data_IF_765318093707
#
_entry.id   IF_765318093707
#
_cell.length_a   1.000
_cell.length_b   1.000
_cell.length_c   1.000
_cell.angle_alpha   90.00
_cell.angle_beta   90.00
_cell.angle_gamma   90.00
#
_symmetry.space_group_name_H-M   'P 1'
#
loop_
_entity.id
_entity.type
_entity.pdbx_description
1 polymer ?
#
# COMPACT_ATOMS: atom_id res chain seq x y z
N UNK A 1 1.59 -6.65 -8.04
CA UNK A 1 0.84 -5.72 -8.85
C UNK A 1 0.06 -6.35 -9.43
N UNK A 2 -1.03 -6.48 -9.35
CA UNK A 2 -2.62 -7.14 -10.01
C UNK A 2 -2.65 -6.92 -11.67
N UNK A 3 -1.92 -5.86 -12.07
CA UNK A 3 -2.33 -5.00 -13.58
C UNK A 3 -1.32 -5.95 -14.40
N UNK A 4 0.11 -6.26 -13.76
CA UNK A 4 1.26 -6.92 -14.77
C UNK A 4 1.06 -8.52 -15.00
N UNK A 5 0.01 -9.12 -13.84
CA UNK A 5 -0.23 -10.57 -14.09
C UNK A 5 -1.63 -10.93 -14.15
N UNK A 6 -2.74 -9.86 -15.01
CA UNK A 6 -3.70 -9.72 -14.94
C UNK A 6 -4.02 -10.28 -16.65
N UNK A 7 -4.67 -11.47 -16.89
CA UNK A 7 -4.83 -12.23 -17.92
C UNK A 7 -6.81 -11.65 -19.19
N UNK A 8 -7.12 -11.87 -18.02
CA UNK A 8 -9.15 -11.87 -18.15
C UNK A 8 -9.56 -11.68 -17.18
N UNK A 9 -10.68 -11.12 -17.39
CA UNK A 9 -11.73 -11.25 -16.55
C UNK A 9 -13.53 -12.11 -16.90
N UNK A 10 -14.25 -11.63 -15.78
CA UNK A 10 -15.74 -12.12 -16.40
C UNK A 10 -16.34 -11.03 -15.42
N UNK A 11 -17.22 -10.14 -15.68
CA UNK A 11 -17.44 -9.41 -14.98
C UNK A 11 -19.02 -9.39 -15.59
N UNK A 12 -19.75 -8.29 -14.43
CA UNK A 12 -21.31 -8.35 -15.16
C UNK A 12 -21.50 -6.55 -14.79
N UNK A 13 -22.15 -5.84 -15.73
CA UNK A 13 -22.29 -4.58 -16.16
C UNK A 13 -23.66 -3.85 -15.25
N UNK A 14 -23.39 -2.58 -15.23
CA UNK A 14 -24.74 -2.20 -14.78
C UNK A 14 -25.66 -2.95 -15.07
N UNK A 15 -26.25 -3.30 -16.73
CA UNK A 15 -27.40 -3.46 -16.82
C UNK A 15 -27.57 -4.78 -16.78
N UNK A 16 -26.86 -5.38 -15.92
CA UNK A 16 -26.46 -7.02 -15.65
C UNK A 16 -26.03 -7.96 -17.22
N UNK A 17 -25.07 -7.45 -18.24
CA UNK A 17 -24.75 -7.85 -18.95
C UNK A 17 -23.64 -8.97 -18.80
N UNK A 18 -23.86 -10.21 -19.07
CA UNK A 18 -22.24 -10.78 -18.34
C UNK A 18 -21.08 -10.47 -19.33
N UNK A 19 -19.89 -10.43 -18.64
CA UNK A 19 -18.80 -10.29 -20.46
C UNK A 19 -17.74 -10.98 -19.77
N UNK A 20 -16.97 -12.05 -20.67
CA UNK A 20 -15.70 -12.71 -20.12
C UNK A 20 -15.06 -11.80 -21.03
N UNK A 21 -13.52 -11.50 -21.28
CA UNK A 21 -13.00 -11.14 -21.41
C UNK A 21 -12.08 -11.99 -22.27
N UNK A 22 -12.00 -13.15 -21.89
CA UNK A 22 -11.11 -14.48 -22.31
C UNK A 22 -12.08 -15.07 -22.67
N UNK A 23 -12.77 -15.30 -23.24
CA UNK A 23 -14.06 -16.32 -24.08
C UNK A 23 -14.21 -15.36 -25.24
N UNK A 24 -13.81 -15.99 -26.37
CA UNK A 24 -13.88 -15.25 -27.91
C UNK A 24 -15.62 -15.47 -28.15
N UNK A 25 -16.47 -16.48 -27.87
CA UNK A 25 -17.73 -15.97 -28.58
C UNK A 25 -18.31 -15.14 -27.11
N UNK A 26 -18.28 -14.96 -26.03
CA UNK A 26 -18.45 -13.77 -25.49
C UNK A 26 -17.99 -12.48 -25.81
N UNK A 27 -16.91 -11.96 -26.20
CA UNK A 27 -16.33 -11.10 -27.15
C UNK A 27 -17.41 -10.77 -28.28
N UNK A 28 -17.50 -11.72 -29.15
CA UNK A 28 -17.85 -11.60 -30.64
C UNK A 28 -19.42 -11.22 -30.44
N UNK A 29 -19.85 -11.74 -28.88
CA UNK A 29 -21.30 -11.47 -28.41
C UNK A 29 -21.29 -9.58 -28.03
N UNK A 30 -20.62 -9.41 -27.23
CA UNK A 30 -20.57 -8.33 -26.77
C UNK A 30 -19.96 -7.45 -27.87
N UNK A 31 -19.54 -7.48 -28.64
CA UNK A 31 -19.20 -6.44 -29.90
C UNK A 31 -20.54 -6.28 -30.63
N UNK A 32 -21.21 -7.24 -30.72
CA UNK A 32 -22.89 -7.07 -31.47
C UNK A 32 -23.60 -6.26 -31.01
N UNK A 33 -24.02 -6.56 -29.39
CA UNK A 33 -24.96 -6.28 -28.51
C UNK A 33 -24.16 -4.77 -27.71
N UNK A 34 -23.15 -4.43 -27.74
CA UNK A 34 -22.65 -3.43 -27.19
C UNK A 34 -21.67 -2.50 -27.98
N UNK A 35 -21.72 -2.27 -29.12
CA UNK A 35 -21.09 -1.71 -30.42
C UNK A 35 -20.82 -0.54 -30.16
N UNK A 36 -21.45 0.39 -29.44
CA UNK A 36 -21.09 1.53 -29.13
C UNK A 36 -20.21 1.95 -27.54
N UNK A 37 -20.54 0.99 -26.82
CA UNK A 37 -19.48 0.96 -25.56
C UNK A 37 -18.28 0.39 -26.07
N UNK A 38 -17.81 -0.33 -27.34
CA UNK A 38 -16.60 -0.64 -27.38
C UNK A 38 -16.72 0.57 -28.47
N UNK A 39 -16.89 1.41 -29.37
CA UNK A 39 -16.73 2.37 -30.10
C UNK A 39 -16.26 3.71 -28.74
N UNK A 40 -16.67 4.00 -27.98
CA UNK A 40 -16.62 4.44 -26.79
C UNK A 40 -15.67 4.10 -25.94
N UNK A 41 -15.08 3.13 -25.70
CA UNK A 41 -14.04 2.71 -25.35
C UNK A 41 -12.78 2.90 -26.27
N UNK A 42 -12.86 2.70 -27.93
CA UNK A 42 -11.45 2.90 -28.55
C UNK A 42 -11.17 4.85 -28.62
N UNK A 43 -12.98 5.38 -28.50
CA UNK A 43 -12.62 6.68 -28.75
C UNK A 43 -11.95 7.56 -27.62
N UNK A 44 -12.24 6.87 -26.23
CA UNK A 44 -11.38 7.26 -25.33
C UNK A 44 -9.73 6.93 -25.59
N UNK A 45 -9.55 5.87 -25.98
CA UNK A 45 -8.23 5.44 -25.95
C UNK A 45 -7.39 6.64 -27.60
N UNK A 46 -8.14 6.43 -28.04
CA UNK A 46 -7.42 7.93 -29.03
C UNK A 46 -7.46 8.71 -28.68
N UNK A 47 -8.24 9.26 -27.71
CA UNK A 47 -8.64 10.60 -27.09
C UNK A 47 -6.91 11.07 -26.00
N UNK A 48 -7.05 9.90 -25.82
CA UNK A 48 -5.73 9.64 -24.65
C UNK A 48 -4.43 9.90 -25.37
N UNK A 49 -4.77 8.81 -26.04
CA UNK A 49 -3.19 8.61 -27.27
C UNK A 49 -2.29 10.26 -27.93
N UNK A 50 -3.70 10.88 -28.38
CA UNK A 50 -3.81 12.35 -29.05
C UNK A 50 -3.43 13.42 -28.38
N UNK A 51 -3.49 13.13 -27.14
CA UNK A 51 -3.42 14.40 -26.08
C UNK A 51 -1.68 13.29 -25.86
N UNK A 52 -0.82 13.94 -26.00
CA UNK A 52 1.13 13.42 -26.08
C UNK A 52 0.74 13.82 -24.46
N UNK A 53 0.57 14.81 -23.52
CA UNK A 53 1.08 15.50 -22.38
C UNK A 53 0.38 14.43 -21.21
N UNK A 54 -1.05 13.90 -21.76
CA UNK A 54 -2.03 13.37 -20.84
C UNK A 54 -1.09 11.96 -21.19
N UNK A 55 -0.77 11.13 -22.31
CA UNK A 55 -0.47 10.02 -22.49
C UNK A 55 1.01 10.03 -21.51
N UNK A 56 1.37 10.60 -21.44
CA UNK A 56 3.38 10.98 -20.96
C UNK A 56 2.93 10.90 -19.40
N UNK A 57 1.76 12.16 -18.82
CA UNK A 57 1.60 11.87 -17.84
C UNK A 57 0.81 10.55 -17.12
N UNK A 58 0.10 9.58 -17.67
CA UNK A 58 -0.16 8.31 -17.30
C UNK A 58 0.93 7.38 -17.32
N UNK A 59 1.95 7.22 -17.95
CA UNK A 59 3.13 6.62 -18.21
C UNK A 59 3.82 7.04 -16.61
N UNK A 60 4.04 8.50 -16.55
CA UNK A 60 4.81 8.46 -15.72
C UNK A 60 4.25 8.41 -14.11
N UNK A 61 3.01 8.75 -14.22
CA UNK A 61 2.38 8.48 -12.30
C UNK A 61 2.26 6.91 -12.22
N UNK A 62 2.33 5.90 -13.47
CA UNK A 62 1.91 4.48 -13.51
C UNK A 62 3.64 3.81 -12.96
N UNK A 63 4.67 4.42 -13.33
CA UNK A 63 6.07 4.34 -13.09
C UNK A 63 6.28 3.80 -12.02
N UNK A 64 5.42 4.31 -10.84
CA UNK A 64 5.05 3.89 -9.09
C UNK A 64 4.03 3.09 -9.07
N UNK A 65 3.96 2.79 -8.04
CA UNK A 65 2.97 2.25 -7.00
C UNK A 65 1.65 3.02 -7.35
N UNK A 66 0.64 3.34 -7.82
CA UNK A 66 -0.56 4.07 -8.11
C UNK A 66 -2.00 3.83 -8.73
N UNK A 67 -2.96 3.72 -6.99
CA UNK A 67 -4.48 3.11 -7.64
C UNK A 67 -5.06 4.70 -6.89
N UNK A 68 -4.64 5.73 -6.84
CA UNK A 68 -5.09 7.00 -6.66
C UNK A 68 -6.38 6.99 -8.29
N UNK A 69 -7.41 6.86 -7.98
CA UNK A 69 -8.57 7.29 -9.28
C UNK A 69 -9.18 6.17 -9.96
N UNK A 70 -9.37 6.34 -11.14
CA UNK A 70 -9.24 4.74 -11.88
C UNK A 70 -8.01 4.37 -12.64
N UNK A 71 -7.62 3.39 -12.65
CA UNK A 71 -6.52 2.85 -13.84
C UNK A 71 -6.79 3.70 -14.91
N UNK A 72 -6.08 4.45 -15.85
CA UNK A 72 -5.52 5.19 -16.76
C UNK A 72 -4.66 4.32 -17.53
N UNK A 73 -4.03 3.43 -16.89
CA UNK A 73 -2.73 3.27 -17.88
C UNK A 73 -3.17 1.92 -18.94
N UNK A 74 -4.36 1.38 -19.05
CA UNK A 74 -4.56 0.09 -20.16
C UNK A 74 -4.80 1.26 -21.62
N UNK A 75 -5.51 2.60 -21.37
CA UNK A 75 -5.44 3.15 -22.75
C UNK A 75 -3.96 3.51 -23.79
N UNK A 76 -3.34 3.67 -22.77
CA UNK A 76 -1.48 4.12 -23.09
C UNK A 76 -1.17 2.86 -23.75
N UNK A 77 -1.46 1.58 -23.08
CA UNK A 77 -0.63 0.30 -23.04
C UNK A 77 -1.86 -0.87 -24.41
N UNK A 78 -2.80 -0.70 -24.42
CA UNK A 78 -3.27 -1.60 -25.25
C UNK A 78 -3.99 -1.37 -26.18
N UNK A 79 -4.16 -1.96 -27.21
CA UNK A 79 -5.21 -1.49 -28.35
C UNK A 79 -6.55 -2.55 -28.43
N UNK A 80 -6.62 -3.37 -28.24
CA UNK A 80 -7.81 -4.58 -27.76
C UNK A 80 -8.62 -3.70 -26.99
N UNK A 81 -9.94 -3.20 -27.42
CA UNK A 81 -10.83 -2.98 -26.36
C UNK A 81 -11.18 -3.51 -24.87
N UNK A 82 -11.42 -5.15 -25.21
CA UNK A 82 -11.06 -5.88 -24.20
C UNK A 82 -10.04 -6.05 -23.26
N UNK A 83 -8.88 -5.69 -23.97
CA UNK A 83 -7.65 -5.91 -22.62
C UNK A 83 -7.96 -4.72 -21.74
N UNK A 84 -8.28 -3.52 -22.66
CA UNK A 84 -8.56 -2.20 -22.12
C UNK A 84 -9.68 -2.31 -20.77
N UNK A 85 -10.60 -2.78 -20.95
CA UNK A 85 -11.81 -3.48 -20.60
C UNK A 85 -11.42 -4.22 -19.18
N UNK A 86 -10.64 -5.29 -19.21
CA UNK A 86 -10.08 -6.03 -18.12
C UNK A 86 -9.22 -5.30 -17.51
N UNK A 87 -8.42 -4.23 -17.75
CA UNK A 87 -7.16 -3.68 -16.97
C UNK A 87 -8.28 -2.81 -16.51
N UNK A 88 -9.28 -1.73 -16.58
CA UNK A 88 -9.84 -1.08 -16.10
C UNK A 88 -10.63 -1.22 -14.73
N UNK A 89 -10.27 -2.92 -14.70
CA UNK A 89 -11.10 -2.98 -13.84
C UNK A 89 -10.26 -3.96 -12.18
N UNK A 90 -8.98 -3.07 -12.52
CA UNK A 90 -7.65 -3.17 -11.42
C UNK A 90 -8.08 -1.58 -11.20
N UNK A 91 -8.52 -1.87 -9.53
CA UNK A 91 -8.22 -0.76 -8.95
C UNK A 91 -9.59 -0.01 -9.33
N UNK A 92 -10.80 -0.36 -9.71
CA UNK A 92 -12.01 0.08 -9.87
C UNK A 92 -12.70 -0.14 -8.75
N UNK A 93 -12.51 -0.71 -7.79
CA UNK A 93 -13.32 -0.30 -6.37
C UNK A 93 -14.61 -1.31 -6.48
N UNK A 94 -14.94 -1.85 -7.16
CA UNK A 94 -16.70 -2.01 -7.70
C UNK A 94 -17.33 -0.76 -8.12
N UNK A 95 -16.77 0.10 -8.52
CA UNK A 95 -17.13 1.71 -9.33
C UNK A 95 -17.50 0.89 -10.63
N UNK A 96 -17.08 0.15 -11.17
CA UNK A 96 -17.20 -0.20 -13.00
C UNK A 96 -18.29 -1.06 -13.13
N UNK A 97 -18.30 -2.43 -12.78
CA UNK A 97 -18.93 -3.64 -12.91
C UNK A 97 -18.57 -4.49 -11.63
N UNK A 98 -19.26 -5.51 -11.43
CA UNK A 98 -19.01 -6.69 -10.54
C UNK A 98 -18.32 -7.69 -11.35
N UNK A 99 -17.32 -7.99 -11.03
CA UNK A 99 -16.10 -9.00 -10.84
C UNK A 99 -16.40 -10.08 -10.20
N UNK A 100 -17.03 -11.00 -10.93
CA UNK A 100 -16.68 -12.31 -10.60
C UNK A 100 -16.02 -13.85 -11.21
N UNK A 101 -14.78 -13.43 -11.90
CA UNK A 101 -13.85 -14.23 -12.06
C UNK A 101 -12.77 -13.42 -12.77
N UNK A 102 -11.32 -13.83 -12.27
CA UNK A 102 -10.25 -13.41 -12.68
C UNK A 102 -9.58 -14.24 -13.09
N UNK A 103 -8.69 -14.50 -14.66
CA UNK A 103 -7.69 -15.35 -14.58
C UNK A 103 -6.62 -14.74 -14.85
N UNK A 104 -5.49 -15.09 -13.54
CA UNK A 104 -3.92 -13.83 -13.59
C UNK A 104 -2.95 -15.43 -14.19
N UNK A 105 -1.71 -14.39 -14.63
CA UNK A 105 -0.73 -15.20 -14.76
C UNK A 105 0.07 -15.38 -13.69
N UNK A 106 0.44 -17.11 -13.06
CA UNK A 106 1.61 -17.54 -11.86
C UNK A 106 2.61 -17.00 -11.74
N UNK A 107 3.04 -16.55 -10.45
CA UNK A 107 4.64 -15.90 -10.55
C UNK A 107 5.68 -17.42 -10.29
N UNK A 108 6.67 -17.43 -10.39
CA UNK A 108 7.25 -18.25 -10.07
C UNK A 108 8.12 -18.52 -8.84
N UNK A 109 7.60 -19.42 -7.72
CA UNK A 109 8.01 -19.75 -7.05
C UNK A 109 9.39 -19.90 -6.52
N UNK A 110 10.35 -19.31 -5.69
CA UNK A 110 11.95 -19.76 -5.68
C UNK A 110 12.08 -20.55 -4.65
N UNK A 111 12.44 -21.58 -4.95
CA UNK A 111 12.64 -22.62 -3.90
C UNK A 111 13.70 -21.53 -2.56
N UNK A 112 14.84 -21.66 -2.76
CA UNK A 112 16.13 -20.98 -2.64
C UNK A 112 15.82 -19.22 -2.07
N UNK A 113 15.37 -18.80 -0.55
CA UNK A 113 14.86 -17.85 0.04
C UNK A 113 15.71 -17.23 1.35
N UNK A 114 16.58 -16.19 1.50
CA UNK A 114 17.36 -15.45 2.50
C UNK A 114 16.68 -14.37 2.85
N UNK A 115 16.56 -13.92 4.01
CA UNK A 115 16.21 -12.47 4.85
C UNK A 115 17.29 -12.09 5.45
N UNK A 116 17.69 -11.07 5.52
CA UNK A 116 18.40 -9.85 6.72
C UNK A 116 17.71 -8.51 7.16
N UNK A 117 17.69 -8.44 8.54
CA UNK A 117 17.15 -7.34 9.06
C UNK A 117 18.47 -6.69 9.27
N UNK A 118 18.32 -5.51 7.88
CA UNK A 118 19.35 -4.19 8.29
C UNK A 118 19.17 -2.45 9.16
N UNK A 119 19.82 -2.60 9.74
CA UNK A 119 19.53 -1.41 11.13
C UNK A 119 20.42 -0.61 10.59
N UNK A 120 19.97 0.68 10.55
CA UNK A 120 20.48 2.22 10.22
C UNK A 120 20.37 2.94 10.98
N UNK A 121 21.50 4.18 11.66
CA UNK A 121 21.60 4.86 12.40
C UNK A 121 20.31 6.08 12.31
N UNK A 122 19.79 6.59 10.74
CA UNK A 122 18.80 7.01 10.79
C UNK A 122 18.27 6.79 9.09
N UNK A 123 16.79 7.41 9.35
CA UNK A 123 16.18 6.68 8.34
C UNK A 123 16.29 7.31 6.73
N UNK A 124 16.68 8.06 6.60
CA UNK A 124 17.80 8.95 5.81
C UNK A 124 18.86 7.78 5.05
N UNK A 125 19.49 6.84 5.57
CA UNK A 125 20.91 6.27 5.17
C UNK A 125 19.46 5.14 5.26
N UNK A 126 19.05 4.08 5.49
CA UNK A 126 18.01 3.60 5.51
C UNK A 126 17.62 3.39 3.81
N UNK A 127 16.96 4.88 3.86
CA UNK A 127 16.80 4.81 2.37
C UNK A 127 17.72 4.92 1.55
N UNK A 128 18.63 5.55 1.60
CA UNK A 128 19.70 5.13 0.72
C UNK A 128 20.60 4.10 0.33
N UNK A 129 20.43 3.40 1.27
CA UNK A 129 20.73 1.79 1.40
C UNK A 129 19.82 1.30 0.44
N UNK A 130 18.33 1.67 0.15
CA UNK A 130 17.27 0.81 -0.31
C UNK A 130 17.44 1.32 -1.63
N UNK A 131 17.82 2.62 -2.18
CA UNK A 131 18.12 3.17 -3.64
C UNK A 131 19.07 2.78 -4.04
N UNK A 132 20.09 2.17 -3.38
CA UNK A 132 21.28 1.52 -4.24
C UNK A 132 21.12 -0.17 -4.23
N UNK A 133 20.19 -0.51 -3.58
CA UNK A 133 19.42 -2.00 -3.67
C UNK A 133 19.04 -2.30 -4.68
N UNK A 134 17.85 -0.85 -5.17
CA UNK A 134 16.56 -1.07 -6.17
C UNK A 134 17.43 -1.92 -7.43
N UNK A 135 18.40 -0.96 -7.71
CA UNK A 135 18.85 -1.22 -9.01
C UNK A 135 19.89 -2.38 -9.58
N UNK A 136 20.18 -3.63 -7.95
CA UNK A 136 20.95 -4.23 -8.48
C UNK A 136 20.97 -5.65 -8.77
N UNK A 137 21.13 -6.30 -10.08
CA UNK A 137 20.96 -7.16 -10.98
C UNK A 137 21.90 -7.95 -10.73
N UNK A 138 21.83 -9.37 -10.55
CA UNK A 138 22.70 -10.86 -11.23
C UNK A 138 22.80 -10.56 -12.64
N UNK A 139 24.28 -11.97 -12.71
CA UNK A 139 24.45 -11.79 -14.18
C UNK A 139 23.75 -12.21 -15.24
N UNK A 140 22.29 -12.29 -15.41
CA UNK A 140 21.36 -12.56 -15.91
C UNK A 140 20.35 -11.33 -16.45
N UNK A 141 20.69 -10.33 -15.39
CA UNK A 141 19.97 -9.25 -15.52
C UNK A 141 18.67 -9.20 -14.34
N UNK A 142 18.48 -9.77 -13.83
CA UNK A 142 17.70 -10.08 -12.64
C UNK A 142 17.87 -9.39 -11.38
N UNK A 143 16.57 -8.98 -11.07
CA UNK A 143 16.78 -7.81 -9.81
C UNK A 143 17.34 -8.61 -8.19
N UNK A 144 18.53 -8.98 -7.91
CA UNK A 144 18.61 -9.62 -6.57
C UNK A 144 18.00 -9.31 -5.49
N UNK A 145 17.23 -8.09 -5.33
CA UNK A 145 16.59 -8.14 -4.30
C UNK A 145 15.21 -7.94 -4.75
N UNK A 146 14.32 -9.43 -4.03
CA UNK A 146 13.12 -9.39 -4.00
C UNK A 146 12.40 -8.21 -3.54
N UNK A 147 12.39 -7.70 -1.98
CA UNK A 147 11.31 -7.00 -1.24
C UNK A 147 12.62 -6.70 -0.44
N UNK A 148 12.34 -5.14 -0.22
CA UNK A 148 12.81 -4.09 0.85
C UNK A 148 11.74 -3.46 1.54
N UNK A 149 11.70 -3.99 3.34
CA UNK A 149 10.58 -3.29 3.94
C UNK A 149 11.27 -2.29 4.97
N UNK A 150 10.95 -1.07 4.76
CA UNK A 150 11.08 -0.14 6.03
C UNK A 150 10.43 -0.06 6.99
N UNK A 151 11.46 0.08 8.45
CA UNK A 151 10.10 0.15 9.68
C UNK A 151 11.00 1.05 10.46
N UNK A 152 10.59 1.93 10.75
CA UNK A 152 11.17 2.98 11.21
C UNK A 152 11.18 2.70 13.19
N UNK A 153 11.52 3.47 13.81
CA UNK A 153 11.92 3.18 15.05
C UNK A 153 10.77 3.04 16.05
N UNK A 154 9.28 3.52 15.46
CA UNK A 154 8.59 3.80 16.44
C UNK A 154 7.62 2.34 15.81
N UNK A 155 7.74 2.25 14.75
CA UNK A 155 7.52 0.62 14.31
C UNK A 155 8.15 -0.53 14.57
N UNK A 156 9.47 -0.40 15.31
CA UNK A 156 10.01 -1.34 15.85
C UNK A 156 9.68 -1.49 17.26
N UNK A 157 9.53 -0.37 17.95
CA UNK A 157 9.31 -0.47 19.12
C UNK A 157 7.57 -0.86 19.56
N UNK A 158 7.14 -0.71 18.75
CA UNK A 158 5.20 -1.33 18.46
C UNK A 158 5.28 -2.72 18.69
N UNK A 159 5.72 -3.48 18.34
CA UNK A 159 6.21 -4.98 18.04
C UNK A 159 7.18 -5.67 18.85
N UNK A 160 7.50 -4.77 20.33
CA UNK A 160 8.94 -4.88 21.08
C UNK A 160 10.10 -5.34 20.51
N UNK A 161 10.42 -4.05 19.59
CA UNK A 161 11.91 -3.94 18.78
C UNK A 161 13.11 -4.85 19.21
N UNK A 162 13.46 -4.21 20.66
CA UNK A 162 13.94 -5.07 21.47
C UNK A 162 14.05 -6.93 21.49
N UNK A 163 12.98 -7.32 21.21
CA UNK A 163 12.93 -8.69 20.93
C UNK A 163 13.80 -9.37 19.95
N UNK A 164 14.14 -8.21 18.85
CA UNK A 164 15.00 -8.87 17.48
C UNK A 164 16.25 -8.78 17.91
N UNK A 165 16.75 -8.28 18.74
CA UNK A 165 18.51 -8.03 19.34
C UNK A 165 18.06 -9.70 20.42
N UNK A 166 17.51 -10.36 20.85
CA UNK A 166 17.55 -11.04 21.53
C UNK A 166 17.97 -12.02 20.87
N UNK A 167 17.80 -12.53 19.26
CA UNK A 167 17.52 -13.85 18.30
C UNK A 167 19.22 -14.02 18.28
N UNK A 168 19.96 -12.64 18.38
CA UNK A 168 21.64 -13.49 18.44
C UNK A 168 22.10 -14.24 19.89
N UNK A 169 21.30 -14.83 21.03
CA UNK A 169 21.46 -15.12 22.36
C UNK A 169 22.74 -14.30 22.91
N UNK A 170 22.33 -12.67 22.62
CA UNK A 170 22.52 -11.76 23.26
C UNK A 170 21.78 -11.31 24.04
N UNK A 171 22.00 -11.18 25.24
CA UNK A 171 20.76 -10.43 26.27
C UNK A 171 21.30 -9.17 25.82
N UNK A 172 20.39 -8.64 24.91
CA UNK A 172 20.53 -6.92 24.67
C UNK A 172 20.25 -6.79 25.79
N UNK A 173 21.28 -5.93 26.54
CA UNK A 173 21.10 -4.59 27.70
C UNK A 173 20.40 -4.01 25.94
N UNK A 174 18.90 -3.37 26.75
CA UNK A 174 18.09 -2.76 25.74
C UNK A 174 18.35 -1.92 24.71
N UNK A 175 19.72 -2.00 24.26
CA UNK A 175 20.29 -0.82 23.46
C UNK A 175 20.98 -1.59 22.38
N UNK A 176 21.38 -1.06 21.07
CA UNK A 176 22.39 -1.62 20.01
C UNK A 176 23.55 -1.53 20.11
N UNK A 177 24.71 -2.11 20.31
CA UNK A 177 25.82 -1.60 20.23
C UNK A 177 26.24 -0.43 19.62
N UNK A 178 26.37 0.62 20.60
CA UNK A 178 26.72 1.99 20.18
C UNK A 178 25.81 2.89 19.60
N UNK A 179 24.65 2.73 20.17
CA UNK A 179 23.42 3.85 20.08
C UNK A 179 23.23 4.09 21.82
N UNK A 180 23.50 5.13 21.95
CA UNK A 180 23.18 5.85 23.51
C UNK A 180 21.72 5.48 23.74
N UNK A 181 21.19 5.54 25.12
CA UNK A 181 19.68 5.65 26.18
C UNK A 181 18.85 6.75 25.29
N UNK A 182 18.31 7.15 24.66
CA UNK A 182 17.75 8.24 24.05
C UNK A 182 17.65 8.36 22.53
N UNK A 183 18.56 7.81 22.08
CA UNK A 183 18.99 7.82 20.51
C UNK A 183 18.24 7.17 19.49
N UNK A 184 17.51 6.16 20.16
CA UNK A 184 16.68 5.59 19.43
C UNK A 184 15.60 5.72 18.57
N UNK A 185 15.20 6.89 18.47
CA UNK A 185 14.16 7.66 17.79
C UNK A 185 14.63 8.06 16.08
N UNK A 186 15.83 8.02 15.99
CA UNK A 186 16.62 7.86 14.74
C UNK A 186 16.81 6.25 13.28
N UNK A 187 16.71 5.08 15.25
CA UNK A 187 17.10 3.61 14.78
C UNK A 187 16.27 3.26 13.09
N UNK A 188 16.36 2.62 12.67
CA UNK A 188 15.34 2.44 11.07
C UNK A 188 16.01 1.19 10.97
N UNK A 189 14.87 0.23 10.41
CA UNK A 189 15.42 -1.21 9.88
C UNK A 189 15.03 -1.27 8.65
N UNK A 190 15.65 -2.31 7.67
CA UNK A 190 15.15 -2.67 6.18
C UNK A 190 15.40 -4.24 6.39
N UNK A 191 14.10 -4.93 6.21
CA UNK A 191 13.95 -6.60 6.12
C UNK A 191 13.85 -5.97 4.52
N UNK A 192 15.29 -6.55 4.38
CA UNK A 192 15.68 -7.41 2.90
C UNK A 192 15.66 -8.60 2.99
N UNK A 193 15.00 -9.41 1.30
CA UNK A 193 14.64 -10.63 0.87
C UNK A 193 15.40 -10.65 -0.43
N UNK A 194 15.81 -11.86 -0.60
CA UNK A 194 16.54 -12.13 -1.79
C UNK A 194 15.99 -13.68 -1.76
N UNK A 195 15.94 -13.78 -3.07
CA UNK A 195 14.98 -15.43 -3.50
C UNK A 195 16.02 -15.66 -5.10
N UNK A 196 15.76 -17.44 -5.38
CA UNK A 196 17.22 -17.61 -6.32
C UNK A 196 16.38 -18.98 -6.29
N UNK A 197 16.83 -19.61 -7.78
CA UNK A 197 16.48 -21.23 -7.92
C UNK A 197 17.42 -22.14 -7.88
N UNK A 198 18.36 -22.02 -7.34
CA UNK A 198 19.69 -22.34 -6.61
C UNK A 198 20.50 -21.69 -5.53
N UNK A 199 20.82 -22.59 -4.70
CA UNK A 199 21.70 -22.23 -3.72
C UNK A 199 22.99 -21.47 -3.98
N UNK A 200 23.86 -21.74 -4.78
CA UNK A 200 24.77 -20.86 -5.40
C UNK A 200 24.48 -19.98 -6.09
N UNK A 201 22.78 -19.88 -6.77
CA UNK A 201 22.88 -18.71 -7.21
C UNK A 201 22.40 -17.57 -5.84
N UNK A 202 21.41 -18.29 -4.94
CA UNK A 202 21.62 -17.47 -3.72
C UNK A 202 22.75 -16.94 -2.86
N UNK A 203 23.84 -18.05 -2.83
CA UNK A 203 24.84 -17.34 -2.44
C UNK A 203 25.54 -15.86 -3.39
N UNK A 204 25.39 -15.74 -4.66
CA UNK A 204 26.14 -15.37 -5.17
C UNK A 204 25.19 -13.49 -5.04
N UNK A 205 23.85 -13.62 -4.87
CA UNK A 205 23.04 -12.67 -4.84
C UNK A 205 23.00 -11.90 -3.91
N UNK A 206 23.35 -12.83 -2.66
CA UNK A 206 23.83 -12.40 -1.39
C UNK A 206 25.19 -11.70 -0.85
N UNK A 207 26.38 -12.09 -1.62
CA UNK A 207 27.10 -11.25 -1.86
C UNK A 207 27.24 -10.36 -2.71
N UNK A 208 26.50 -10.24 -3.73
CA UNK A 208 26.44 -9.09 -4.28
C UNK A 208 25.85 -8.18 -3.51
N UNK A 209 24.62 -8.06 -3.14
CA UNK A 209 23.89 -6.97 -2.04
C UNK A 209 25.15 -7.15 -1.06
N UNK A 210 25.83 -7.61 -0.11
CA UNK A 210 27.04 -7.41 0.87
C UNK A 210 27.36 -6.40 0.19
N UNK A 211 27.76 -6.40 -0.85
CA UNK A 211 29.14 -5.81 -1.60
C UNK A 211 28.51 -4.44 -1.80
N UNK A 212 27.35 -3.91 -2.07
CA UNK A 212 26.78 -2.99 -2.33
C UNK A 212 26.38 -2.04 -0.77
N UNK A 213 26.08 -2.72 0.14
CA UNK A 213 26.03 -2.23 1.66
C UNK A 213 27.24 -2.26 2.15
N UNK A 214 28.20 -2.74 1.81
CA UNK A 214 29.61 -2.20 2.20
C UNK A 214 29.93 -0.36 2.33
N UNK A 215 29.32 0.47 1.36
CA UNK A 215 29.25 1.84 1.28
C UNK A 215 28.19 2.34 2.61
N UNK A 216 27.42 1.57 3.44
CA UNK A 216 26.58 1.90 4.00
C UNK A 216 27.08 1.35 5.63
N UNK A 217 26.71 2.12 6.50
CA UNK A 217 27.35 2.09 7.75
C UNK A 217 25.86 1.63 8.98
N UNK A 218 25.92 0.15 8.71
CA UNK A 218 25.03 -0.97 9.33
C UNK A 218 25.43 -0.63 11.05
N UNK A 219 24.21 -0.75 11.79
CA UNK A 219 24.66 -1.07 13.57
C UNK A 219 25.14 -2.02 13.89
N UNK A 220 24.59 -3.33 13.49
CA UNK A 220 25.15 -4.60 13.13
C UNK A 220 25.78 -5.04 12.27
N UNK A 221 26.61 -6.21 12.16
CA UNK A 221 26.89 -6.61 10.75
C UNK A 221 25.89 -7.31 10.04
N UNK A 222 25.66 -7.23 8.93
CA UNK A 222 25.06 -7.60 7.60
C UNK A 222 24.87 -9.06 7.66
N UNK A 223 23.28 -10.03 7.82
CA UNK A 223 23.72 -11.23 8.06
C UNK A 223 22.49 -11.72 7.60
N UNK A 224 22.41 -11.93 6.59
CA UNK A 224 21.41 -12.86 5.75
C UNK A 224 21.06 -14.47 6.41
N UNK A 225 20.03 -14.70 6.46
CA UNK A 225 19.78 -16.61 7.18
C UNK A 225 18.23 -16.75 5.89
N UNK A 226 19.23 -18.34 5.24
CA UNK A 226 18.39 -18.95 4.67
C UNK A 226 17.59 -19.68 5.26
N UNK A 227 17.67 -19.80 6.75
CA UNK A 227 16.44 -20.15 7.79
C UNK A 227 15.51 -20.21 7.69
N UNK A 228 14.15 -20.83 7.20
CA UNK A 228 12.56 -20.28 7.23
C UNK A 228 12.65 -20.38 8.92
N UNK A 229 13.09 -20.89 10.26
CA UNK A 229 12.72 -20.71 11.59
C UNK A 229 12.76 -19.39 11.60
N UNK A 230 14.37 -18.68 11.03
CA UNK A 230 14.96 -17.48 11.66
C UNK A 230 14.24 -16.54 10.53
N UNK A 231 14.05 -16.64 9.33
CA UNK A 231 13.61 -15.24 8.54
C UNK A 231 12.02 -15.15 8.70
N UNK A 232 11.18 -16.16 8.94
CA UNK A 232 10.01 -16.05 9.24
C UNK A 232 9.72 -15.48 10.26
N UNK A 233 10.22 -15.00 11.29
CA UNK A 233 10.09 -14.36 12.72
C UNK A 233 10.22 -12.53 12.10
N UNK A 234 11.20 -12.40 10.75
CA UNK A 234 11.87 -11.07 10.57
C UNK A 234 10.16 -10.67 9.89
N UNK A 235 9.78 -12.15 9.29
CA UNK A 235 8.15 -11.21 8.61
C UNK A 235 7.21 -11.19 9.57
N UNK A 236 7.35 -11.86 10.35
CA UNK A 236 6.21 -11.95 11.44
C UNK A 236 5.64 -10.58 12.29
N UNK A 237 7.58 -9.75 12.38
CA UNK A 237 7.30 -9.02 13.11
C UNK A 237 6.69 -7.72 12.07
N UNK A 238 6.72 -7.60 10.68
CA UNK A 238 6.38 -6.50 9.66
C UNK A 238 5.00 -7.06 9.68
N UNK A 239 4.37 -7.75 9.77
CA UNK A 239 3.18 -8.14 9.73
C UNK A 239 2.30 -7.99 11.02
N UNK A 240 2.71 -7.76 12.16
CA UNK A 240 2.40 -7.50 13.94
C UNK A 240 2.43 -5.70 13.56
N UNK A 241 2.96 -5.05 12.69
CA UNK A 241 2.73 -3.42 13.24
C UNK A 241 1.92 -3.50 13.19
N UNK A 242 0.84 -3.00 12.12
CA UNK A 242 -0.48 -2.87 12.07
C UNK A 242 -1.44 -3.07 13.42
N UNK A 243 -1.81 -4.48 13.71
CA UNK A 243 -2.51 -5.12 14.57
C UNK A 243 -1.60 -4.52 16.12
N UNK A 244 -0.56 -4.22 16.17
CA UNK A 244 0.29 -3.77 17.31
C UNK A 244 -0.44 -2.30 17.79
N UNK A 245 0.30 -1.19 17.15
CA UNK A 245 0.23 0.11 16.96
C UNK A 245 -1.53 0.26 17.06
N UNK A 246 -2.27 -0.49 16.52
CA UNK A 246 -3.83 -0.28 16.56
C UNK A 246 -4.33 -0.91 18.23
N UNK A 247 -3.70 -1.95 18.54
CA UNK A 247 -3.62 -2.86 20.09
C UNK A 247 -3.51 -1.53 21.32
N UNK A 248 -2.53 -1.03 20.68
CA UNK A 248 -1.42 -0.17 22.54
C UNK A 248 -2.34 1.37 21.76
N UNK A 249 -3.25 1.62 20.93
CA UNK A 249 -3.66 3.37 20.57
C UNK A 249 -4.94 3.75 21.70
N UNK A 250 -4.33 4.58 22.27
CA UNK A 250 -5.83 5.54 23.66
C UNK A 250 -6.76 5.13 23.30
N UNK A 251 -7.81 5.14 24.23
CA UNK A 251 -8.63 4.75 24.06
C UNK A 251 -9.80 6.37 23.60
N UNK A 252 -10.66 5.84 22.82
CA UNK A 252 -11.54 7.23 22.36
C UNK A 252 -11.00 7.18 20.76
N UNK A 253 -9.64 6.40 20.40
CA UNK A 253 -9.06 6.75 18.87
C UNK A 253 -9.41 5.95 18.40
N UNK A 254 -9.54 6.29 16.76
CA UNK A 254 -9.40 5.17 15.65
C UNK A 254 -7.68 4.91 14.95
N UNK A 255 -7.30 4.05 14.55
CA UNK A 255 -6.41 3.80 13.90
C UNK A 255 -6.38 4.34 12.57
N UNK A 256 -5.55 5.10 12.17
CA UNK A 256 -5.84 5.33 10.64
C UNK A 256 -4.21 5.09 10.07
N UNK A 257 -4.47 4.16 8.78
CA UNK A 257 -3.26 3.83 7.92
C UNK A 257 -3.89 4.56 6.76
N UNK A 258 -2.54 5.49 6.58
CA UNK A 258 -2.39 5.73 5.04
C UNK A 258 -1.30 5.38 3.89
N UNK A 259 -1.59 5.23 2.80
CA UNK A 259 -1.06 4.76 1.75
C UNK A 259 -0.11 5.97 0.66
N UNK A 260 0.94 5.75 0.79
CA UNK A 260 1.20 7.15 -0.14
C UNK A 260 2.73 6.13 -1.06
N UNK A 261 3.26 6.39 -2.42
CA UNK A 261 4.84 6.46 -2.89
C UNK A 261 5.01 7.61 -3.65
N UNK A 262 6.35 7.36 -3.72
CA UNK A 262 7.08 7.98 -4.22
C UNK A 262 7.80 7.57 -5.50
N UNK A 263 8.78 7.85 -6.27
CA UNK A 263 9.71 7.95 -7.03
C UNK A 263 10.58 7.76 -6.08
N UNK A 264 11.70 6.41 -6.32
CA UNK A 264 13.03 5.84 -5.52
C UNK A 264 13.70 6.83 -5.17
N UNK A 265 13.98 7.51 -6.15
CA UNK A 265 15.06 8.78 -5.51
C UNK A 265 14.86 9.75 -5.04
N UNK A 266 13.66 10.12 -4.37
CA UNK A 266 13.35 11.07 -3.76
C UNK A 266 12.92 10.27 -2.70
N UNK A 267 13.30 9.00 -1.71
CA UNK A 267 12.68 8.33 -0.60
C UNK A 267 13.77 8.90 0.35
N UNK A 268 14.92 9.58 0.21
CA UNK A 268 15.65 9.77 1.38
C UNK A 268 15.43 10.98 1.60
N UNK A 269 14.71 11.68 1.12
CA UNK A 269 14.45 13.01 1.40
C UNK A 269 13.06 13.23 1.64
N UNK A 270 11.93 12.76 0.81
CA UNK A 270 10.44 12.79 1.35
C UNK A 270 10.08 11.72 2.73
N UNK A 271 11.44 10.72 2.75
CA UNK A 271 10.52 10.30 3.65
C UNK A 271 11.23 11.24 5.38
N UNK A 272 12.32 12.02 5.31
CA UNK A 272 12.57 12.32 6.49
C UNK A 272 11.42 14.27 6.69
N UNK A 273 11.32 14.69 5.66
CA UNK A 273 10.29 15.36 5.61
C UNK A 273 8.99 14.77 5.88
N UNK A 274 7.99 13.89 4.97
CA UNK A 274 6.69 13.20 5.83
C UNK A 274 7.23 12.59 7.55
N UNK A 275 8.16 12.50 8.10
CA UNK A 275 8.11 12.76 9.14
C UNK A 275 7.77 13.44 9.94
N UNK A 276 8.65 15.06 9.48
CA UNK A 276 8.64 15.98 10.81
C UNK A 276 7.25 16.81 9.95
N UNK A 277 6.57 16.41 9.14
CA UNK A 277 4.77 16.84 9.07
C UNK A 277 4.46 16.42 9.26
N UNK A 278 4.18 15.01 9.52
CA UNK A 278 3.14 14.05 10.89
C UNK A 278 3.76 14.37 12.08
N UNK A 279 4.94 15.05 12.89
CA UNK A 279 5.29 15.20 14.05
C UNK A 279 4.71 16.95 13.98
N UNK A 280 4.78 17.78 12.99
CA UNK A 280 4.45 19.18 13.46
C UNK A 280 2.85 19.28 13.44
N UNK A 281 2.36 18.13 13.04
CA UNK A 281 0.54 18.29 13.63
C UNK A 281 0.35 17.10 14.79
N UNK A 282 1.08 17.20 15.45
CA UNK A 282 1.31 16.71 16.59
C UNK A 282 1.10 15.49 16.99
N UNK A 283 1.41 14.14 15.69
CA UNK A 283 1.15 12.81 15.79
C UNK A 283 2.48 12.20 15.82
N UNK A 284 3.14 12.46 17.03
CA UNK A 284 4.26 11.67 18.03
C UNK A 284 4.27 10.77 18.08
N UNK A 285 3.40 9.96 17.81
CA UNK A 285 2.95 8.32 18.10
C UNK A 285 2.86 7.81 16.64
N UNK A 286 2.99 8.43 15.68
CA UNK A 286 3.33 7.95 14.26
C UNK A 286 4.09 7.10 13.95
N UNK A 287 3.94 5.92 13.12
CA UNK A 287 4.81 5.00 12.66
C UNK A 287 4.90 5.07 10.90
N UNK A 288 6.23 4.89 10.17
CA UNK A 288 6.13 4.93 8.53
C UNK A 288 6.96 3.32 8.70
N UNK A 289 6.19 2.87 8.04
CA UNK A 289 7.06 1.32 7.27
C UNK A 289 6.50 1.59 6.31
N UNK A 290 6.74 0.29 5.21
CA UNK A 290 6.61 -0.23 3.89
C UNK A 290 7.44 -0.95 2.89
N UNK A 291 6.81 -0.96 1.77
CA UNK A 291 7.36 -1.33 0.51
C UNK A 291 8.55 -0.27 0.08
N UNK A 292 9.83 -0.17 0.63
CA UNK A 292 10.85 1.27 0.21
C UNK A 292 10.96 0.54 -0.77
N UNK A 293 11.45 -0.65 -1.14
CA UNK A 293 11.78 -1.31 -2.73
C UNK A 293 11.07 -0.57 -4.43
N UNK A 294 9.82 -0.27 -3.76
CA UNK A 294 8.39 0.34 -4.50
C UNK A 294 8.54 1.76 -4.37
N UNK A 295 9.29 2.48 -3.39
CA UNK A 295 8.88 3.83 -2.70
C UNK A 295 7.78 3.79 -1.96
N UNK A 296 7.02 2.91 -1.83
CA UNK A 296 5.65 3.08 -1.22
C UNK A 296 5.94 2.54 0.57
N UNK A 297 5.07 3.80 0.85
CA UNK A 297 5.09 3.31 2.63
C UNK A 297 3.59 3.59 3.00
N UNK A 298 3.37 3.18 4.30
CA UNK A 298 2.30 3.19 5.09
C UNK A 298 2.56 4.10 6.46
N UNK A 299 1.83 5.20 6.69
CA UNK A 299 1.89 5.84 7.94
C UNK A 299 0.55 5.49 8.98
N UNK A 300 1.43 4.83 9.83
CA UNK A 300 0.01 5.15 11.01
C UNK A 300 -0.05 6.29 11.56
N UNK A 301 -1.32 6.93 12.12
CA UNK A 301 -1.78 7.39 13.29
C UNK A 301 -2.95 6.84 14.39
N UNK A 302 -3.09 7.53 15.04
CA UNK A 302 -4.12 7.45 16.00
C UNK A 302 -4.92 8.65 16.36
N UNK A 303 -5.74 8.86 16.04
CA UNK A 303 -6.78 10.00 15.28
C UNK A 303 -8.35 9.92 16.47
N UNK A 304 -8.74 11.05 17.56
CA UNK A 304 -9.96 10.95 17.73
C UNK A 304 -10.44 11.85 16.94
N UNK A 305 -11.77 11.93 16.40
CA UNK A 305 -13.08 12.51 16.14
C UNK A 305 -13.94 13.15 16.85
N UNK A 306 -13.31 13.23 18.02
CA UNK A 306 -14.59 13.37 19.28
C UNK A 306 -14.66 15.07 19.35
N UNK A 307 -13.98 16.05 19.01
CA UNK A 307 -14.38 17.67 18.95
C UNK A 307 -13.85 18.03 17.28
N UNK A 308 -14.13 19.07 16.74
CA UNK A 308 -14.12 20.40 15.62
C UNK A 308 -12.25 20.38 15.90
N UNK A 309 -11.71 20.46 16.42
CA UNK A 309 -10.24 20.60 16.72
C UNK A 309 -9.30 19.46 16.49
N UNK A 310 -10.01 18.74 16.86
CA UNK A 310 -9.83 16.79 16.10
C UNK A 310 -9.37 16.35 14.75
N UNK A 311 -11.18 17.26 14.17
CA UNK A 311 -11.51 16.92 12.74
C UNK A 311 -10.37 17.94 12.20
N UNK A 312 -10.51 19.22 12.22
CA UNK A 312 -9.33 20.14 12.31
C UNK A 312 -8.02 19.88 11.98
N UNK A 313 -7.34 19.24 12.80
CA UNK A 313 -6.00 18.37 12.66
C UNK A 313 -5.80 17.59 11.75
N UNK A 314 -6.73 16.64 11.93
CA UNK A 314 -6.79 15.43 10.98
C UNK A 314 -6.40 16.44 9.32
N UNK A 315 -7.66 17.51 8.85
CA UNK A 315 -7.93 17.52 8.04
C UNK A 315 -6.57 18.67 7.69
N UNK A 316 -6.05 19.47 8.22
CA UNK A 316 -4.41 20.06 7.87
C UNK A 316 -3.49 18.86 8.15
N UNK A 317 -3.67 17.62 8.38
CA UNK A 317 -2.60 16.95 8.23
C UNK A 317 -2.83 16.63 6.69
N UNK A 318 -4.06 15.85 6.34
CA UNK A 318 -3.71 15.29 4.95
C UNK A 318 -3.98 16.37 3.95
N UNK A 319 -4.33 17.66 3.95
CA UNK A 319 -3.84 18.64 3.46
C UNK A 319 -2.38 18.72 3.08
N UNK A 320 -1.57 18.64 4.10
CA UNK A 320 -0.03 19.20 4.33
C UNK A 320 0.27 17.62 3.48
N UNK A 321 0.17 16.73 3.57
CA UNK A 321 0.33 15.27 2.91
C UNK A 321 -0.20 15.40 1.71
N UNK A 322 -0.82 15.64 1.28
CA UNK A 322 -1.38 16.19 -0.46
C UNK A 322 -0.16 16.84 -1.06
N UNK A 323 -0.03 18.37 -0.24
CA UNK A 323 0.85 18.94 -0.61
C UNK A 323 2.22 18.52 -0.74
N UNK A 324 2.87 17.89 0.29
CA UNK A 324 3.90 17.18 0.12
C UNK A 324 4.19 16.13 -1.01
N UNK A 325 3.20 15.19 -1.40
CA UNK A 325 3.41 13.89 -2.15
C UNK A 325 2.95 14.66 -3.66
N UNK A 326 1.88 15.32 -3.79
CA UNK A 326 1.68 15.62 -4.87
C UNK A 326 2.84 17.12 -5.82
N UNK A 327 2.67 17.95 -4.87
CA UNK A 327 2.96 19.32 -5.65
C UNK A 327 4.94 19.72 -5.44
N UNK A 328 5.45 18.87 -4.04
CA UNK A 328 6.81 18.68 -4.14
C UNK A 328 7.34 17.39 -5.01
N UNK A 329 6.37 16.74 -4.68
CA UNK A 329 7.11 15.00 -4.91
C UNK A 329 6.74 14.40 -6.45
N UNK A 330 5.41 15.17 -6.95
CA UNK A 330 4.84 14.22 -8.00
C UNK A 330 4.44 12.76 -7.26
N UNK A 331 4.43 12.40 -6.00
CA UNK A 331 4.27 10.98 -5.81
C UNK A 331 2.61 10.61 -6.16
N UNK A 332 2.17 9.51 -5.13
CA UNK A 332 0.80 8.96 -5.39
C UNK A 332 0.33 9.08 -3.59
N UNK A 333 -1.03 9.48 -3.96
CA UNK A 333 -1.93 9.77 -2.61
C UNK A 333 -2.15 8.34 -2.00
N UNK A 334 -2.54 7.22 -3.10
CA UNK A 334 -2.70 5.75 -3.10
C UNK A 334 -2.04 5.10 -3.50
N UNK A 335 -0.96 4.60 -3.09
CA UNK A 335 -0.42 3.03 -3.91
C UNK A 335 -0.68 1.69 -4.05
N UNK A 336 -1.22 1.46 -2.70
CA UNK A 336 -2.10 -0.30 -2.95
C UNK A 336 -3.59 -0.01 -2.42
N UNK A 337 -3.69 0.83 -1.49
CA UNK A 337 -5.43 0.72 -0.52
C UNK A 337 -6.23 1.11 -1.17
N UNK A 338 -6.08 1.66 -2.32
CA UNK A 338 -7.25 2.22 -3.10
C UNK A 338 -7.76 3.78 -2.67
N UNK A 339 -8.43 4.03 -3.29
CA UNK A 339 -9.26 5.66 -3.12
C UNK A 339 -10.00 5.64 -2.16
N UNK A 340 -10.82 5.20 -2.27
CA UNK A 340 -12.49 4.81 -1.59
C UNK A 340 -12.76 6.22 -1.05
N UNK A 341 -13.81 6.27 -0.43
CA UNK A 341 -14.12 8.12 0.02
C UNK A 341 -12.53 8.83 0.70
N UNK A 342 -12.39 7.95 1.30
CA UNK A 342 -11.14 8.77 1.76
C UNK A 342 -10.28 9.77 1.14
N UNK A 343 -9.97 9.46 -0.22
CA UNK A 343 -8.87 10.06 -1.13
C UNK A 343 -9.80 10.76 -2.40
N UNK A 344 -11.27 10.31 -2.31
CA UNK A 344 -11.76 10.66 -3.51
C UNK A 344 -11.95 12.15 -3.95
N UNK A 345 -11.82 13.19 -2.68
CA UNK A 345 -11.71 14.51 -3.11
C UNK A 345 -10.23 15.37 -3.56
N UNK A 346 -9.22 14.25 -3.59
CA UNK A 346 -7.72 14.62 -4.13
C UNK A 346 -7.96 13.84 -5.48
N UNK A 347 -8.05 12.83 -6.17
CA UNK A 347 -8.07 12.58 -7.45
C UNK A 347 -8.07 13.39 -8.11
N UNK A 348 -9.10 14.40 -8.68
CA UNK A 348 -8.61 15.29 -9.43
C UNK A 348 -7.58 16.38 -9.06
N UNK A 349 -6.93 16.59 -7.70
CA UNK A 349 -6.05 17.14 -7.82
C UNK A 349 -4.53 16.49 -8.10
N UNK A 350 -4.67 15.31 -7.67
CA UNK A 350 -3.06 14.62 -8.03
C UNK A 350 -3.03 13.96 -8.99
N UNK A 351 -4.21 14.46 -10.40
CA UNK A 351 -4.16 13.71 -11.97
C UNK A 351 -4.32 14.82 -12.77
N UNK A 352 -4.91 16.40 -12.10
CA UNK A 352 -5.47 17.38 -13.21
C UNK A 352 -6.66 16.99 -13.75
N UNK A 353 -6.76 18.09 -14.74
CA UNK A 353 -8.47 17.91 -15.10
C UNK A 353 -8.76 16.98 -16.15
N UNK A 354 -7.72 17.22 -17.30
CA UNK A 354 -7.76 15.96 -18.16
C UNK A 354 -7.63 14.59 -17.96
N UNK A 355 -7.34 13.95 -17.09
CA UNK A 355 -7.02 12.47 -16.84
C UNK A 355 -8.32 12.77 -16.17
N UNK A 356 -8.63 12.94 -14.88
CA UNK A 356 -9.74 13.56 -13.83
C UNK A 356 -11.54 12.87 -14.88
N UNK A 357 -11.73 13.80 -16.35
CA UNK A 357 -12.64 13.95 -16.87
C UNK A 357 -12.35 12.66 -17.58
N UNK A 358 -11.53 11.77 -18.37
CA UNK A 358 -11.53 10.78 -18.70
C UNK A 358 -11.89 9.86 -17.95
N UNK A 359 -11.47 9.53 -15.97
CA UNK A 359 -12.03 9.01 -15.41
C UNK A 359 -13.63 8.96 -15.37
N UNK A 360 -13.67 10.20 -15.31
CA UNK A 360 -15.47 10.12 -15.23
C UNK A 360 -15.83 9.57 -16.26
N UNK A 361 -15.65 10.08 -17.91
CA UNK A 361 -16.54 9.22 -18.86
C UNK A 361 -16.18 7.59 -19.17
N UNK A 362 -15.19 7.55 -18.50
CA UNK A 362 -15.21 5.67 -18.01
C UNK A 362 -16.06 5.40 -17.52
N UNK A 363 -16.39 5.98 -15.56
CA UNK A 363 -17.18 5.74 -14.76
C UNK A 363 -18.83 5.73 -15.44
N UNK A 364 -18.75 7.33 -16.36
CA UNK A 364 -20.49 6.63 -16.99
C UNK A 364 -20.65 6.27 -18.06
N UNK A 365 -19.83 5.48 -18.68
CA UNK A 365 -19.40 4.59 -19.82
C UNK A 365 -19.98 3.32 -19.31
N UNK A 366 -19.83 3.21 -18.24
CA UNK A 366 -19.81 1.45 -17.06
C UNK A 366 -20.90 2.00 -16.72
N UNK A 367 -21.25 2.83 -15.74
CA UNK A 367 -22.47 2.83 -14.87
C UNK A 367 -23.46 4.46 -15.11
N UNK A 368 -23.70 4.21 -16.22
CA UNK A 368 -24.79 5.71 -16.30
C UNK A 368 -25.37 6.34 -15.27
N UNK A 369 -25.95 5.20 -14.60
CA UNK A 369 -27.45 5.67 -13.58
C UNK A 369 -26.52 5.57 -12.25
N UNK A 370 -25.25 5.16 -11.85
CA UNK A 370 -24.36 5.61 -10.92
C UNK A 370 -24.49 4.72 -10.05
N UNK A 371 -25.30 3.81 -10.01
CA UNK A 371 -25.53 2.63 -9.31
C UNK A 371 -24.47 1.42 -8.14
N UNK A 372 -23.59 1.72 -9.13
CA UNK A 372 -22.14 0.73 -8.63
C UNK A 372 -21.56 1.66 -7.75
N UNK A 373 -21.13 1.13 -6.23
CA UNK A 373 -20.40 1.81 -5.27
C UNK A 373 -20.40 3.96 -5.23
N UNK A 374 -21.53 4.06 -4.86
CA UNK A 374 -21.64 5.53 -5.20
C UNK A 374 -21.09 6.29 -4.11
N UNK A 375 -20.08 7.56 -4.50
CA UNK A 375 -19.32 8.08 -3.46
C UNK A 375 -18.28 7.75 -3.40
N UNK A 376 -17.39 6.38 -3.76
CA UNK A 376 -16.13 5.60 -4.07
C UNK A 376 -15.61 6.13 -5.51
N UNK A 377 -13.96 6.69 -5.13
CA UNK A 377 -13.11 7.43 -6.04
C UNK A 377 -13.67 8.49 -6.84
N UNK A 378 -15.19 8.46 -6.73
CA UNK A 378 -15.99 9.90 -7.04
C UNK A 378 -16.80 10.46 -6.23
N UNK A 379 -16.31 11.96 -5.98
CA UNK A 379 -17.69 12.37 -4.98
C UNK A 379 -17.42 13.75 -5.02
N UNK A 380 -18.44 14.71 -5.10
CA UNK A 380 -19.01 15.96 -5.39
C UNK A 380 -18.82 16.11 -3.92
N UNK A 381 -18.56 15.55 -2.78
CA UNK A 381 -18.29 16.53 -1.51
C UNK A 381 -16.68 16.40 -1.45
N UNK A 382 -16.17 17.81 -1.54
CA UNK A 382 -14.70 17.43 -1.03
C UNK A 382 -14.37 17.27 0.18
N UNK A 383 -15.55 17.45 0.83
CA UNK A 383 -15.18 17.52 2.14
C UNK A 383 -15.45 15.88 2.89
N UNK A 384 -15.95 14.75 2.18
CA UNK A 384 -16.51 13.46 2.39
C UNK A 384 -15.45 12.81 3.18
N UNK A 385 -14.32 13.27 3.33
CA UNK A 385 -13.11 12.32 3.86
C UNK A 385 -12.80 12.65 5.72
N UNK A 386 -13.84 14.03 6.46
CA UNK A 386 -13.91 14.45 7.10
C UNK A 386 -15.29 14.23 7.58
N UNK A 387 -15.87 13.74 7.15
CA UNK A 387 -17.46 13.84 7.64
C UNK A 387 -18.03 12.30 8.03
N UNK A 388 -19.21 12.36 8.84
CA UNK A 388 -19.60 11.32 8.64
C UNK A 388 -19.02 9.47 9.57
N UNK A 389 -17.95 10.01 10.26
CA UNK A 389 -17.27 9.08 10.95
C UNK A 389 -18.23 7.84 11.57
N UNK A 390 -17.06 6.97 11.50
CA UNK A 390 -17.95 5.60 12.49
C UNK A 390 -17.96 6.13 14.14
N UNK A 391 -19.13 5.80 14.61
CA UNK A 391 -19.44 6.06 16.06
C UNK A 391 -18.32 5.22 16.67
N UNK A 392 -17.42 5.86 17.82
CA UNK A 392 -16.85 4.95 18.46
C UNK A 392 -17.95 5.00 19.22
N UNK A 393 -17.78 3.12 20.46
CA UNK A 393 -18.19 2.74 21.12
C UNK A 393 -18.03 3.97 22.31
N UNK A 394 -18.91 4.02 23.08
CA UNK A 394 -19.13 4.82 24.17
C UNK A 394 -18.54 3.88 25.30
N UNK A 395 -17.12 4.42 25.58
CA UNK A 395 -15.93 3.75 26.49
C UNK A 395 -15.90 3.21 27.58
N UNK A 396 -16.90 4.50 28.31
CA UNK A 396 -16.15 4.73 29.96
C UNK A 396 -17.18 3.33 30.71
N UNK A 397 -18.31 2.73 29.77
CA UNK A 397 -19.15 1.90 30.34
C UNK A 397 -18.93 0.23 30.16
N UNK A 398 -17.83 0.61 29.19
CA UNK A 398 -17.81 -1.20 28.84
C UNK A 398 -16.50 -1.09 28.98
N UNK A 399 -15.50 -0.11 29.16
CA UNK A 399 -14.36 -0.82 29.91
C UNK A 399 -14.25 -1.57 31.77
N UNK A 400 -15.54 -0.72 32.46
CA UNK A 400 -15.33 -1.41 33.28
C UNK A 400 -16.26 -2.80 33.50
N UNK A 401 -17.41 -2.84 32.46
CA UNK A 401 -18.26 -3.97 32.63
C UNK A 401 -17.20 -5.41 31.79
N UNK A 402 -15.97 -4.92 30.78
CA UNK A 402 -15.93 -5.86 29.83
C UNK A 402 -14.08 -6.23 29.65
N UNK A 403 -13.69 -5.28 30.47
CA UNK A 403 -11.64 -5.01 30.69
C UNK A 403 -11.64 -4.51 29.59
N UNK A 404 -12.31 -3.97 28.51
CA UNK A 404 -11.75 -2.64 27.71
C UNK A 404 -11.09 -3.02 26.44
N UNK A 405 -10.95 -4.51 26.66
CA UNK A 405 -10.17 -5.06 25.53
C UNK A 405 -10.48 -4.94 24.42
N UNK A 406 -11.82 -5.04 23.91
CA UNK A 406 -12.49 -5.12 22.92
C UNK A 406 -12.48 -3.63 21.93
N UNK A 407 -12.72 -2.68 22.92
CA UNK A 407 -12.80 -1.41 22.16
C UNK A 407 -11.13 -0.68 21.71
N UNK A 408 -10.30 -1.67 22.11
CA UNK A 408 -9.39 -1.75 20.95
C UNK A 408 -8.98 -1.91 19.61
N UNK A 409 -10.40 -3.13 19.36
CA UNK A 409 -10.48 -3.48 18.09
C UNK A 409 -10.31 -2.76 16.41
N UNK A 410 -9.67 -3.09 15.51
CA UNK A 410 -8.87 -1.93 14.75
C UNK A 410 -9.63 -2.75 13.70
N UNK A 411 -10.86 -3.98 13.68
CA UNK A 411 -10.86 -4.67 12.59
C UNK A 411 -10.41 -5.25 11.46
N UNK A 412 -9.06 -5.66 12.28
CA UNK A 412 -7.95 -6.23 11.12
C UNK A 412 -7.95 -7.58 10.76
N UNK A 413 -8.93 -8.00 11.32
CA UNK A 413 -9.44 -9.70 11.44
C UNK A 413 -8.21 -10.85 11.49
N UNK A 414 -7.03 -10.84 12.51
CA UNK A 414 -5.96 -11.57 12.73
C UNK A 414 -6.43 -12.22 13.60
N UNK A 415 -7.38 -12.22 14.45
CA UNK A 415 -8.34 -12.86 15.58
C UNK A 415 -8.68 -13.89 14.73
N UNK A 416 -9.67 -14.09 13.32
CA UNK A 416 -10.66 -14.57 12.52
C UNK A 416 -9.71 -16.44 12.69
N UNK A 417 -8.41 -16.10 12.13
CA UNK A 417 -7.86 -17.39 11.66
C UNK A 417 -7.70 -18.43 13.22
N UNK A 418 -7.79 -17.68 14.27
CA UNK A 418 -7.71 -18.36 15.66
C UNK A 418 -9.13 -18.99 16.41
N UNK A 419 -10.12 -18.37 15.99
CA UNK A 419 -11.95 -18.06 16.08
C UNK A 419 -12.41 -19.50 16.28
N UNK A 420 -12.65 -19.96 17.48
CA UNK A 420 -13.34 -21.43 17.17
C UNK A 420 -14.21 -21.66 16.56
N UNK A 421 -15.08 -20.19 16.47
CA UNK A 421 -16.49 -20.12 15.65
C UNK A 421 -16.10 -19.35 14.45
N UNK A 422 -14.91 -19.10 13.66
CA UNK A 422 -15.05 -18.30 12.54
C UNK A 422 -15.58 -19.62 11.27
N UNK A 423 -16.59 -19.25 10.49
CA UNK A 423 -17.07 -20.15 9.81
C UNK A 423 -18.11 -20.75 10.41
N UNK A 424 -18.67 -20.96 11.50
CA UNK A 424 -19.96 -21.56 12.00
C UNK A 424 -20.56 -20.43 12.61
N UNK A 425 -20.20 -19.61 13.20
CA UNK A 425 -21.15 -18.64 13.55
C UNK A 425 -20.67 -17.40 13.43
N UNK A 426 -20.54 -16.16 13.82
CA UNK A 426 -19.68 -14.48 14.03
C UNK A 426 -18.39 -15.05 14.85
N UNK A 427 -17.27 -14.52 13.80
CA UNK A 427 -15.76 -14.42 14.43
C UNK A 427 -15.85 -13.62 15.59
N UNK A 428 -14.99 -13.58 15.92
CA UNK A 428 -14.48 -12.70 17.14
C UNK A 428 -14.73 -10.81 16.95
N UNK A 429 -14.57 -10.72 15.72
CA UNK A 429 -14.61 -9.22 15.02
C UNK A 429 -15.91 -8.57 14.79
N UNK A 430 -16.71 -9.81 14.31
CA UNK A 430 -18.05 -9.47 13.58
C UNK A 430 -18.85 -9.62 15.06
N UNK A 431 -18.02 -10.32 16.08
CA UNK A 431 -19.39 -9.85 17.41
C UNK A 431 -18.54 -8.50 18.61
N UNK A 432 -17.20 -8.23 17.89
CA UNK A 432 -17.20 -6.69 18.25
C UNK A 432 -17.77 -5.58 17.37
N UNK A 433 -17.67 -5.51 16.52
CA UNK A 433 -18.49 -4.78 15.89
C UNK A 433 -19.93 -4.75 15.66
#
# INVERSE_FOLDING_TARGET
>A
NSDKVLLSVRIVLADGTVLDTGCPVSRASFEVTHRDFIRRICELRDQVRADEKLAERIRYKYSIKNVTGLNLLPFVRFDDPFDIIAHLMVGSEGTLAFLSEVTMKTEYDYPCKASAMLYFKTIKEACRAVVALKNVTNETGEWTVKGAELLDWKSLASVNGPVFLRYKGEVASSILPGVEPGDESGLTAVLTETKARTPEELHRNITTIENVLRAFHTYIPVHFTDKPEEYSQYWAIRSGIFPSVGGTRKPGTTCLIEDIAFHIENLPEATVELQQLIARHGYDDACIYGHALEGNYHFIINQSFGSDEEVKRYEDLMNAVKTLVVDKYDGSLKAEHGTGRNMAPFVRYEWGEAAFEVMKAVKSLFDPKGLLNPGVIFNDDPQCHIKNFKPLPLLATRDELRGGTEDKCIECGFCEVNCLSCGFTLSSRQRIV
#
